data_IF_035766380866
#
_entry.id   IF_035766380866
#
_cell.length_a   1.000
_cell.length_b   1.000
_cell.length_c   1.000
_cell.angle_alpha   90.00
_cell.angle_beta   90.00
_cell.angle_gamma   90.00
#
_symmetry.space_group_name_H-M   'P 1'
#
loop_
_entity.id
_entity.type
_entity.pdbx_description
1 polymer ?
#
# COMPACT_ATOMS: atom_id res chain seq x y z
N UNK A 1 -2.73 -4.91 9.67
CA UNK A 1 -4.35 -5.13 8.89
C UNK A 1 -5.18 -4.06 9.53
N UNK A 2 -4.52 -2.81 9.12
CA UNK A 2 -5.35 -1.47 9.50
C UNK A 2 -5.63 -1.02 7.71
N UNK A 3 -4.53 -0.78 6.86
CA UNK A 3 -4.62 -0.23 5.50
C UNK A 3 -5.43 -1.04 4.49
N UNK A 4 -5.63 -2.02 4.62
CA UNK A 4 -6.66 -3.07 3.85
C UNK A 4 -8.01 -2.42 4.31
N UNK A 5 -8.36 -2.07 5.69
CA UNK A 5 -9.70 -1.53 6.39
C UNK A 5 -9.59 -0.54 5.61
N UNK A 6 -8.86 0.38 5.20
CA UNK A 6 -9.47 1.73 4.56
C UNK A 6 -9.09 1.21 3.53
N UNK A 7 -9.45 0.69 2.90
CA UNK A 7 -9.70 0.68 1.30
C UNK A 7 -8.29 0.80 0.64
N UNK A 8 -6.82 0.27 1.00
CA UNK A 8 -5.91 1.03 0.35
C UNK A 8 -5.67 -0.90 -0.73
N UNK A 9 -5.70 -0.51 -2.21
CA UNK A 9 -5.20 -1.66 -2.76
C UNK A 9 -3.80 -1.87 -3.19
N UNK A 10 -3.61 -2.84 -3.05
CA UNK A 10 -2.00 -3.07 -3.51
C UNK A 10 -1.70 -3.20 -5.26
N UNK A 11 -1.27 -2.06 -5.61
CA UNK A 11 -0.88 -2.20 -7.18
C UNK A 11 0.35 -2.85 -7.52
N UNK A 12 1.26 -3.12 -6.40
CA UNK A 12 3.12 -3.66 -6.73
C UNK A 12 3.43 -3.84 -5.57
N UNK A 13 4.50 -4.98 -5.57
CA UNK A 13 5.00 -5.50 -4.79
C UNK A 13 6.84 -5.61 -5.69
N UNK A 14 7.42 -4.36 -5.11
CA UNK A 14 8.59 -4.66 -5.53
C UNK A 14 9.94 -5.31 -4.58
N UNK A 15 9.81 -6.63 -4.80
CA UNK A 15 11.46 -7.14 -4.33
C UNK A 15 12.72 -6.68 -4.60
N UNK A 16 13.03 -6.55 -3.04
CA UNK A 16 14.61 -5.86 -3.01
C UNK A 16 14.89 -4.62 -3.82
N UNK A 17 13.53 -3.31 -3.34
CA UNK A 17 13.86 -2.56 -3.77
C UNK A 17 14.47 -1.79 -2.93
N UNK A 18 14.74 -1.86 -1.58
CA UNK A 18 15.68 -1.28 -0.73
C UNK A 18 16.34 -2.06 -0.27
N UNK A 19 17.81 -1.20 -0.16
CA UNK A 19 19.11 -1.68 0.38
C UNK A 19 19.38 -1.37 1.70
N UNK A 20 18.70 -2.04 3.12
CA UNK A 20 19.43 -0.88 4.08
C UNK A 20 19.85 -2.00 5.40
N UNK A 21 20.47 -1.42 6.09
CA UNK A 21 21.53 -2.43 7.41
C UNK A 21 21.29 -4.10 6.57
N UNK A 22 22.22 -3.95 5.35
CA UNK A 22 22.98 -5.10 4.91
C UNK A 22 21.99 -5.81 4.12
N UNK A 23 20.88 -5.82 4.02
CA UNK A 23 19.72 -6.61 3.80
C UNK A 23 18.36 -5.96 2.57
N UNK A 24 18.21 -6.23 1.85
CA UNK A 24 17.54 -6.23 0.78
C UNK A 24 16.20 -6.56 1.28
N UNK A 25 14.84 -5.17 1.76
CA UNK A 25 13.68 -5.43 1.95
C UNK A 25 12.76 -4.99 0.03
N UNK A 26 12.06 -5.66 0.57
CA UNK A 26 10.82 -5.43 0.07
C UNK A 26 9.47 -4.15 0.05
N UNK A 27 8.98 -3.52 -1.02
CA UNK A 27 8.52 -2.35 -1.41
C UNK A 27 7.33 -2.84 -1.39
N UNK A 28 6.06 -2.67 -0.73
CA UNK A 28 4.75 -2.59 -1.24
C UNK A 28 3.85 -1.45 -1.29
N UNK A 29 3.86 -1.34 -2.67
CA UNK A 29 3.18 -0.44 -2.88
C UNK A 29 1.62 -0.26 -2.96
N UNK A 30 0.85 0.45 -1.33
CA UNK A 30 -0.55 0.77 -1.58
C UNK A 30 -0.85 1.86 -2.04
N UNK A 31 -2.02 1.84 -2.57
CA UNK A 31 -2.66 2.88 -3.73
C UNK A 31 -3.94 3.05 -3.20
N UNK A 32 -4.89 4.00 -3.04
CA UNK A 32 -6.44 4.28 -2.95
C UNK A 32 -6.92 5.57 -3.86
N UNK A 33 -7.60 5.03 -5.15
CA UNK A 33 -7.92 6.41 -5.90
C UNK A 33 -9.12 7.34 -4.61
N UNK A 34 -8.62 8.45 -5.32
CA UNK A 34 -9.68 9.88 -4.62
C UNK A 34 -10.96 9.72 -4.51
N UNK A 35 -11.56 8.70 -5.26
CA UNK A 35 -12.79 8.18 -5.43
C UNK A 35 -13.40 7.45 -4.53
N UNK A 36 -12.65 6.22 -4.49
CA UNK A 36 -12.75 4.97 -3.65
C UNK A 36 -12.61 5.40 -1.91
N UNK A 37 -11.59 6.40 -1.80
CA UNK A 37 -11.83 6.93 -0.35
C UNK A 37 -12.71 7.74 0.05
N UNK A 38 -13.36 8.72 -1.01
CA UNK A 38 -14.70 9.49 -0.89
C UNK A 38 -15.89 8.72 -0.60
N UNK A 39 -16.17 7.50 -1.72
CA UNK A 39 -16.94 6.29 -1.38
C UNK A 39 -16.78 5.68 -0.06
N UNK A 40 -15.72 5.27 0.81
CA UNK A 40 -15.73 4.30 1.94
C UNK A 40 -16.35 5.82 3.53
N UNK A 41 -16.21 7.39 2.82
CA UNK A 41 -16.20 7.84 4.34
C UNK A 41 -17.49 8.59 4.07
N UNK A 42 -18.59 8.31 2.97
CA UNK A 42 -19.91 8.33 3.02
C UNK A 42 -20.37 7.52 3.43
N UNK A 43 -20.15 6.01 3.89
CA UNK A 43 -20.75 5.18 4.33
C UNK A 43 -20.61 5.11 6.38
#
# INVERSE_FOLDING_TARGET
>A
RCYEKCGFVIEGRLRQSIFRNGRYHDEIKMAILREEWRCQRER
#
